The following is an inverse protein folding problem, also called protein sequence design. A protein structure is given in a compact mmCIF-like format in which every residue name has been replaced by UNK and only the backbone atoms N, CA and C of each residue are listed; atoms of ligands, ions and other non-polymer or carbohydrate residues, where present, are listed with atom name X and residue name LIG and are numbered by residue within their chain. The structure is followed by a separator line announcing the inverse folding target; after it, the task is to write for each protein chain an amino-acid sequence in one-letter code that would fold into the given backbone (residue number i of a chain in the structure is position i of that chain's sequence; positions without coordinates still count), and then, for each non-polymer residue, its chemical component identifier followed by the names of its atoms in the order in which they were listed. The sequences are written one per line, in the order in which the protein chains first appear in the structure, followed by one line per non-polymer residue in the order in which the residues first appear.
data_IF_291297835626
#
_entry.id   IF_291297835626
#
_cell.length_a   1.000
_cell.length_b   1.000
_cell.length_c   1.000
_cell.angle_alpha   90.00
_cell.angle_beta   90.00
_cell.angle_gamma   90.00
#
_symmetry.space_group_name_H-M   'P 1'
#
loop_
_entity.id
_entity.type
_entity.pdbx_description
1 polymer ?
#
# COMPACT_ATOMS: atom_id res chain seq x y z
N UNK A 1 77.34 6.20 4.28
CA UNK A 1 75.71 6.14 5.18
C UNK A 1 75.19 6.55 4.06
N UNK A 2 74.76 5.77 3.08
CA UNK A 2 73.93 6.62 1.23
C UNK A 2 73.78 5.42 1.10
N UNK A 3 73.78 4.07 1.65
CA UNK A 3 74.11 2.88 0.80
C UNK A 3 72.38 1.95 1.42
N UNK A 4 71.45 2.33 2.32
CA UNK A 4 70.92 1.62 3.08
C UNK A 4 68.86 2.46 2.90
N UNK A 5 69.27 3.48 2.16
CA UNK A 5 68.25 4.36 2.18
C UNK A 5 67.30 3.93 0.92
N UNK A 6 68.22 3.53 -0.36
CA UNK A 6 67.78 3.68 -1.50
C UNK A 6 67.05 2.32 -2.05
N UNK A 7 67.28 0.88 -1.09
CA UNK A 7 66.35 -0.01 -1.17
C UNK A 7 65.04 -0.06 -0.74
N UNK A 8 64.74 0.95 -0.14
CA UNK A 8 63.39 1.31 0.49
C UNK A 8 62.14 1.78 -0.74
N UNK A 9 63.56 2.40 -1.74
CA UNK A 9 62.29 3.09 -2.71
C UNK A 9 61.97 2.12 -3.75
N UNK A 10 62.65 0.76 -4.14
CA UNK A 10 62.15 0.42 -5.04
C UNK A 10 61.33 -0.78 -4.74
N UNK A 11 61.08 -1.17 -3.72
CA UNK A 11 60.37 -2.34 -3.86
C UNK A 11 58.21 -1.91 -3.43
N UNK A 12 58.65 -0.11 -4.09
CA UNK A 12 56.96 0.28 -3.78
C UNK A 12 56.63 -0.14 -5.28
N UNK A 13 56.99 -0.33 -6.07
CA UNK A 13 56.34 -0.24 -7.62
C UNK A 13 55.87 -0.85 -8.15
N UNK A 14 55.45 -2.69 -7.65
CA UNK A 14 55.02 -3.39 -8.46
C UNK A 14 53.67 -4.13 -7.86
N UNK A 15 52.53 -3.47 -7.47
CA UNK A 15 51.20 -3.71 -7.13
C UNK A 15 50.25 -2.66 -7.55
N UNK A 16 49.80 -2.97 -9.53
CA UNK A 16 48.88 -2.03 -9.45
C UNK A 16 47.36 -2.94 -9.35
N UNK A 17 46.57 -2.10 -8.23
CA UNK A 17 45.37 -3.17 -8.32
C UNK A 17 44.37 -2.82 -9.80
N UNK A 18 44.18 -4.00 -10.55
CA UNK A 18 43.47 -3.75 -11.35
C UNK A 18 42.05 -3.08 -11.62
N UNK A 19 41.70 -1.89 -11.93
CA UNK A 19 40.91 -0.59 -11.76
C UNK A 19 38.93 -2.04 -11.64
N UNK A 20 39.11 -2.30 -10.32
CA UNK A 20 37.60 -3.06 -10.09
C UNK A 20 36.69 -1.86 -10.48
N UNK A 21 35.39 -2.05 -11.17
CA UNK A 21 34.41 -1.04 -11.66
C UNK A 21 33.83 -0.50 -9.95
N UNK A 22 33.94 0.30 -9.74
CA UNK A 22 33.17 1.52 -8.84
C UNK A 22 31.79 1.05 -8.66
N UNK A 23 31.50 0.67 -7.24
CA UNK A 23 30.10 0.41 -6.92
C UNK A 23 29.40 1.46 -7.31
N UNK A 24 28.02 1.41 -7.76
CA UNK A 24 26.82 2.72 -7.40
C UNK A 24 26.85 3.04 -5.84
N UNK A 25 27.56 2.44 -4.84
CA UNK A 25 27.87 3.36 -3.63
C UNK A 25 28.76 3.84 -3.19
N UNK A 26 29.72 3.90 -4.22
CA UNK A 26 30.66 5.16 -4.08
C UNK A 26 30.82 6.44 -4.42
N UNK A 27 29.86 6.47 -5.83
CA UNK A 27 29.27 7.49 -6.16
C UNK A 27 28.76 8.79 -5.79
N UNK A 28 27.83 8.24 -4.37
CA UNK A 28 26.71 9.00 -3.90
C UNK A 28 27.52 9.13 -2.48
N UNK A 29 28.73 9.66 -2.29
CA UNK A 29 29.50 10.08 -1.40
C UNK A 29 28.82 9.82 0.27
N UNK A 30 29.16 8.64 0.20
CA UNK A 30 29.24 8.11 2.04
C UNK A 30 30.54 7.33 2.63
N UNK A 31 31.11 8.75 3.23
CA UNK A 31 32.63 8.78 3.75
C UNK A 31 32.31 7.52 5.21
N UNK A 32 32.42 6.73 5.40
CA UNK A 32 32.04 5.88 6.46
C UNK A 32 33.18 6.36 7.55
N UNK A 33 33.00 7.27 8.13
CA UNK A 33 33.36 7.91 9.53
C UNK A 33 33.80 6.44 10.57
N UNK A 34 34.95 6.17 10.55
CA UNK A 34 36.02 5.35 11.59
C UNK A 34 36.46 6.00 12.49
N UNK A 35 35.44 5.79 13.69
CA UNK A 35 35.75 6.29 15.15
C UNK A 35 36.05 5.35 16.14
N UNK A 36 37.40 5.17 16.27
CA UNK A 36 38.32 4.30 17.24
C UNK A 36 37.69 4.59 18.27
N UNK A 37 37.08 4.05 19.12
CA UNK A 37 37.16 4.45 20.89
C UNK A 37 37.37 3.00 21.01
N UNK A 38 38.05 2.25 21.78
CA UNK A 38 38.73 1.64 22.81
C UNK A 38 37.75 1.69 23.51
N UNK A 39 36.88 0.32 23.88
CA UNK A 39 36.21 0.02 25.31
C UNK A 39 36.42 -1.21 25.86
N UNK A 40 37.37 -1.50 26.85
CA UNK A 40 37.08 -2.61 27.80
C UNK A 40 36.05 -3.65 28.10
N UNK A 41 36.01 -4.49 27.63
CA UNK A 41 34.82 -5.41 27.65
C UNK A 41 34.99 -5.99 28.91
N UNK A 42 34.20 -5.91 29.79
CA UNK A 42 34.06 -7.03 30.90
C UNK A 42 32.35 -7.37 30.28
N UNK A 43 32.52 -9.24 29.99
CA UNK A 43 31.56 -9.63 29.50
C UNK A 43 30.94 -10.16 31.19
N UNK A 44 29.43 -9.28 30.97
CA UNK A 44 28.47 -9.39 31.82
C UNK A 44 27.65 -8.54 31.37
N UNK A 45 26.88 -8.19 30.01
CA UNK A 45 26.25 -7.49 30.17
C UNK A 45 24.96 -8.60 29.04
N UNK A 46 23.99 -9.02 29.04
CA UNK A 46 22.87 -9.43 27.42
C UNK A 46 21.89 -7.89 27.34
N UNK A 47 22.98 -6.81 26.76
CA UNK A 47 22.24 -5.89 25.94
C UNK A 47 20.81 -6.05 25.67
N UNK A 48 19.66 -5.33 26.48
CA UNK A 48 18.54 -5.39 26.39
C UNK A 48 18.52 -5.14 24.84
N UNK A 49 17.82 -5.44 23.80
CA UNK A 49 18.05 -5.15 22.90
C UNK A 49 17.40 -4.00 22.35
N UNK A 50 17.91 -2.75 22.14
CA UNK A 50 16.80 -1.47 22.42
C UNK A 50 15.70 -1.61 21.57
N UNK A 51 14.33 -1.29 22.28
CA UNK A 51 13.36 -1.27 21.34
C UNK A 51 12.90 -0.40 20.75
N UNK A 52 11.85 -0.51 19.38
CA UNK A 52 12.22 0.40 18.71
C UNK A 52 11.64 1.62 19.26
N UNK A 53 12.22 2.63 19.30
CA UNK A 53 11.46 4.07 19.44
C UNK A 53 9.65 4.16 19.41
N UNK A 54 8.80 4.82 20.51
CA UNK A 54 7.59 4.24 20.84
C UNK A 54 7.13 5.34 19.20
N UNK A 55 7.63 6.43 18.70
CA UNK A 55 7.21 6.91 17.61
C UNK A 55 6.86 6.34 16.35
N UNK A 56 7.93 4.81 16.26
CA UNK A 56 8.07 4.40 15.42
C UNK A 56 7.37 3.30 15.35
N UNK A 57 6.70 2.76 16.57
CA UNK A 57 5.99 1.45 16.83
C UNK A 57 4.34 2.21 16.57
N UNK A 58 4.62 3.46 17.44
CA UNK A 58 3.20 3.65 16.94
C UNK A 58 2.61 4.02 15.25
N UNK A 59 3.62 4.46 14.32
CA UNK A 59 3.18 5.17 13.18
C UNK A 59 3.30 3.20 12.36
N UNK A 60 4.09 2.34 12.88
CA UNK A 60 3.68 1.12 12.40
C UNK A 60 2.00 0.33 12.77
N UNK A 61 1.99 0.60 13.89
CA UNK A 61 0.86 -0.16 14.66
C UNK A 61 -0.74 0.78 13.88
N UNK A 62 -0.70 2.17 13.63
CA UNK A 62 -1.41 2.60 13.37
C UNK A 62 -1.68 2.59 11.41
N UNK A 63 -0.68 2.46 10.85
CA UNK A 63 -0.26 1.83 9.73
C UNK A 63 -1.01 0.83 9.41
N UNK A 64 -0.56 -0.21 10.47
CA UNK A 64 -1.63 -1.66 10.54
C UNK A 64 -2.87 -1.74 10.73
N UNK A 65 -3.29 -0.36 11.43
CA UNK A 65 -5.12 -0.67 11.75
C UNK A 65 -5.33 -0.14 10.78
N UNK A 66 -4.92 0.85 10.09
CA UNK A 66 -5.53 1.88 8.67
C UNK A 66 -5.85 0.66 7.72
N UNK A 67 -4.66 0.39 7.72
CA UNK A 67 -4.81 -1.28 6.36
C UNK A 67 -5.40 -2.59 6.66
N UNK A 68 -5.71 -2.94 7.76
CA UNK A 68 -7.07 -3.35 8.80
C UNK A 68 -8.33 -3.04 8.70
N UNK A 69 -8.40 -1.55 8.31
CA UNK A 69 -9.66 -1.13 7.93
C UNK A 69 -9.97 -1.17 6.27
N UNK A 70 -9.00 -0.85 5.49
CA UNK A 70 -8.85 -0.74 4.52
C UNK A 70 -9.15 -2.11 3.54
N UNK A 71 -9.00 -2.84 3.87
CA UNK A 71 -8.71 -4.32 3.61
C UNK A 71 -10.66 -4.97 3.35
N UNK A 72 -11.01 -5.18 4.55
CA UNK A 72 -12.58 -5.65 4.69
C UNK A 72 -13.58 -4.16 3.95
N UNK A 73 -13.13 -3.00 3.85
CA UNK A 73 -13.93 -1.56 3.51
C UNK A 73 -14.05 -2.26 1.96
N UNK A 74 -13.03 -2.59 1.32
CA UNK A 74 -12.68 -2.72 0.11
C UNK A 74 -13.42 -3.84 -0.69
N UNK A 75 -13.87 -4.69 0.35
CA UNK A 75 -14.31 -6.40 0.10
C UNK A 75 -16.52 -5.47 0.10
N UNK A 76 -16.40 -4.56 0.92
CA UNK A 76 -17.88 -4.32 1.80
C UNK A 76 -18.13 -3.59 0.62
N UNK A 77 -17.99 -2.50 -0.20
CA UNK A 77 -18.10 -1.97 -1.03
C UNK A 77 -18.54 -2.97 -2.75
N UNK A 78 -18.21 -3.87 -2.81
CA UNK A 78 -18.50 -4.36 -3.76
C UNK A 78 -19.77 -5.26 -3.33
N UNK A 79 -20.63 -5.12 -2.10
CA UNK A 79 -21.71 -5.90 -1.57
C UNK A 79 -22.62 -5.25 -1.07
N UNK A 80 -22.20 -3.66 -1.52
CA UNK A 80 -23.24 -2.57 -1.41
C UNK A 80 -24.01 -2.39 -2.23
N UNK A 81 -25.70 -1.94 -2.27
CA UNK A 81 -26.05 -1.52 -3.66
C UNK A 81 -26.75 -0.59 -3.44
N UNK A 82 -26.49 -0.16 -2.35
CA UNK A 82 -27.07 1.69 -1.93
C UNK A 82 -26.11 2.73 -2.66
N UNK A 83 -26.01 3.53 -3.94
CA UNK A 83 -25.19 4.17 -4.77
C UNK A 83 -24.69 5.25 -3.77
N UNK A 84 -25.54 5.94 -2.78
CA UNK A 84 -24.74 7.23 -2.14
C UNK A 84 -24.36 6.66 -0.97
N UNK A 85 -24.02 5.61 -0.20
CA UNK A 85 -23.32 4.99 0.77
C UNK A 85 -22.22 4.67 0.23
N UNK A 86 -22.49 3.60 -1.22
CA UNK A 86 -20.83 3.38 -1.86
C UNK A 86 -20.51 4.22 -2.72
N UNK A 87 -20.75 5.78 -2.51
CA UNK A 87 -20.29 6.75 -2.99
C UNK A 87 -19.36 7.14 -1.81
N UNK A 88 -19.88 7.24 -0.82
CA UNK A 88 -19.17 7.45 0.35
C UNK A 88 -18.22 6.76 0.86
N UNK A 89 -18.11 5.66 1.03
CA UNK A 89 -17.67 4.62 1.25
C UNK A 89 -16.22 4.44 0.38
N UNK A 90 -16.50 4.76 -1.28
CA UNK A 90 -15.20 4.79 -2.17
C UNK A 90 -14.39 6.08 -2.02
N UNK A 91 -14.68 7.45 -1.73
CA UNK A 91 -14.06 8.37 -0.59
C UNK A 91 -13.37 8.35 0.28
N UNK A 92 -14.05 7.76 1.39
CA UNK A 92 -13.66 7.22 2.59
C UNK A 92 -12.22 6.35 1.89
N UNK A 93 -12.29 5.18 1.32
CA UNK A 93 -11.39 4.55 1.12
C UNK A 93 -10.54 4.69 0.28
N UNK A 94 -10.63 6.02 -0.75
CA UNK A 94 -9.58 6.72 -1.29
C UNK A 94 -8.81 7.23 -0.65
N UNK A 95 -9.23 8.11 0.73
CA UNK A 95 -8.78 8.95 1.66
C UNK A 95 -7.96 8.13 1.83
N UNK A 96 -8.28 7.32 3.15
CA UNK A 96 -7.59 6.20 3.74
C UNK A 96 -6.14 5.66 3.11
N UNK A 97 -6.90 5.29 1.65
CA UNK A 97 -5.06 4.76 0.73
C UNK A 97 -4.28 5.99 0.83
N UNK A 98 -4.90 7.03 0.44
CA UNK A 98 -3.95 8.64 0.35
C UNK A 98 -2.95 8.88 1.70
N UNK A 99 -3.88 8.19 3.18
CA UNK A 99 -3.08 8.55 4.46
C UNK A 99 -2.11 7.74 4.18
N UNK A 100 -2.05 6.72 4.24
CA UNK A 100 -1.49 5.26 3.95
C UNK A 100 -0.34 5.41 2.98
N UNK A 101 -0.35 5.98 1.59
CA UNK A 101 0.82 6.27 0.57
C UNK A 101 1.73 7.38 1.81
N UNK A 102 0.87 8.92 2.16
CA UNK A 102 1.93 9.37 2.97
C UNK A 102 2.80 8.79 3.98
N UNK A 103 1.71 7.85 5.06
CA UNK A 103 2.58 7.20 6.13
C UNK A 103 3.61 6.79 5.59
N UNK A 104 3.48 5.75 4.33
CA UNK A 104 4.60 4.27 3.97
C UNK A 104 5.94 5.38 3.56
N UNK A 105 5.59 6.58 2.64
CA UNK A 105 6.44 7.39 2.17
C UNK A 105 7.61 7.74 3.68
N UNK A 106 6.88 8.33 4.55
CA UNK A 106 7.27 9.06 5.80
C UNK A 106 8.15 8.17 6.24
N UNK A 107 7.34 6.54 6.30
CA UNK A 107 8.39 5.61 7.37
C UNK A 107 9.62 5.03 6.22
N UNK A 108 9.50 5.20 5.02
CA UNK A 108 10.40 5.14 4.05
C UNK A 108 11.87 5.99 4.06
N UNK A 109 11.32 7.14 4.44
CA UNK A 109 12.47 8.63 4.45
C UNK A 109 12.99 8.39 5.93
N UNK A 110 12.31 7.69 7.10
CA UNK A 110 12.55 7.87 8.36
C UNK A 110 13.91 6.90 8.43
N UNK A 111 13.81 5.46 8.01
CA UNK A 111 13.71 4.11 7.46
C UNK A 111 15.92 4.73 7.18
N UNK A 112 15.53 5.09 6.06
CA UNK A 112 16.88 5.49 5.51
C UNK A 112 17.50 6.36 6.18
N UNK A 113 17.10 7.61 7.52
CA UNK A 113 17.87 8.58 8.46
C UNK A 113 17.89 7.64 9.39
N UNK A 114 17.62 6.39 10.29
CA UNK A 114 18.01 5.88 10.99
C UNK A 114 18.40 4.70 10.92
N UNK A 115 19.90 4.81 11.90
CA UNK A 115 20.28 3.38 11.88
C UNK A 115 19.46 1.87 12.82
N UNK A 116 19.23 1.02 12.69
CA UNK A 116 18.89 -0.30 12.24
C UNK A 116 19.13 -1.09 13.90
N UNK A 117 18.28 -1.07 14.60
CA UNK A 117 18.80 -2.07 15.73
C UNK A 117 19.62 -3.90 15.05
N UNK A 118 20.32 -4.04 15.62
CA UNK A 118 20.99 -5.59 14.76
C UNK A 118 20.01 -6.19 15.26
N UNK A 119 19.67 -7.57 13.99
CA UNK A 119 18.68 -8.45 13.81
C UNK A 119 19.60 -9.51 15.19
N UNK A 120 18.56 -10.42 15.63
CA UNK A 120 19.35 -11.34 16.72
C UNK A 120 19.92 -11.86 16.29
N UNK A 121 21.01 -12.43 16.90
CA UNK A 121 22.22 -13.68 16.21
C UNK A 121 21.75 -14.90 16.30
N UNK A 122 20.38 -14.87 16.67
CA UNK A 122 19.50 -16.12 16.43
C UNK A 122 18.61 -16.59 15.65
N UNK A 123 18.80 -15.62 14.77
CA UNK A 123 18.20 -15.80 13.39
C UNK A 123 18.74 -16.85 12.21
N UNK A 124 18.67 -17.95 11.45
CA UNK A 124 18.99 -18.51 10.39
C UNK A 124 19.20 -17.71 9.53
N UNK A 125 20.16 -17.77 8.67
CA UNK A 125 20.41 -17.38 7.32
C UNK A 125 19.05 -16.97 6.61
N UNK A 126 18.36 -17.97 6.04
CA UNK A 126 17.04 -18.02 5.06
C UNK A 126 15.97 -17.26 6.08
N UNK A 127 16.10 -16.92 7.45
CA UNK A 127 14.74 -16.60 7.75
C UNK A 127 14.83 -14.73 7.82
N UNK A 128 16.50 -14.82 7.87
CA UNK A 128 16.48 -13.26 7.66
C UNK A 128 16.69 -12.74 6.62
N UNK A 129 16.81 -13.84 5.81
CA UNK A 129 16.58 -13.58 3.69
C UNK A 129 15.71 -13.64 3.71
N UNK A 130 14.43 -14.13 3.93
CA UNK A 130 12.75 -14.10 3.76
C UNK A 130 12.34 -12.74 4.56
N UNK A 131 12.81 -12.44 5.94
CA UNK A 131 12.75 -11.67 6.79
C UNK A 131 12.60 -10.14 5.90
N UNK A 132 14.24 -10.17 5.03
CA UNK A 132 14.03 -9.24 4.27
C UNK A 132 13.02 -8.87 3.08
N UNK A 133 12.87 -9.79 2.43
CA UNK A 133 12.23 -10.12 0.98
C UNK A 133 10.41 -9.79 1.68
N UNK A 134 9.98 -10.24 2.46
CA UNK A 134 8.77 -9.76 3.09
C UNK A 134 8.70 -8.48 3.08
N UNK A 135 9.81 -7.97 4.07
CA UNK A 135 9.67 -6.42 4.13
C UNK A 135 9.44 -5.48 2.88
N UNK A 136 10.65 -5.87 2.13
CA UNK A 136 10.64 -5.28 0.81
C UNK A 136 9.15 -5.04 0.11
N UNK A 137 8.63 -6.47 -0.01
CA UNK A 137 7.35 -6.20 -1.25
C UNK A 137 6.37 -5.84 -0.62
N UNK A 138 6.44 -5.52 1.09
CA UNK A 138 5.28 -5.33 1.74
C UNK A 138 5.25 -3.10 1.65
N UNK A 139 6.55 -3.26 2.00
CA UNK A 139 6.88 -1.38 1.29
C UNK A 139 6.36 -1.08 0.10
N UNK A 140 7.14 -2.53 -1.23
CA UNK A 140 6.60 -1.69 -2.16
C UNK A 140 5.11 -1.57 -2.39
N UNK A 141 4.68 -3.48 -2.05
CA UNK A 141 2.91 -3.44 -1.98
C UNK A 141 2.08 -1.82 -1.32
N UNK A 142 2.62 -1.48 -0.37
CA UNK A 142 2.24 -0.31 0.23
C UNK A 142 2.09 0.47 -0.33
N UNK A 143 2.84 0.68 -1.32
CA UNK A 143 3.35 2.24 -2.38
C UNK A 143 2.39 2.07 -3.11
N UNK A 144 2.32 0.85 -4.62
CA UNK A 144 1.68 0.46 -5.40
C UNK A 144 0.36 0.50 -5.48
N UNK A 145 -0.06 -0.20 -4.21
CA UNK A 145 -2.21 -0.45 -3.74
C UNK A 145 -2.02 1.06 -3.98
N UNK A 146 -1.83 2.20 -3.34
CA UNK A 146 -2.92 3.67 -3.22
C UNK A 146 -2.06 4.12 -4.25
N UNK A 147 -1.31 3.95 -5.25
CA UNK A 147 -0.87 4.68 -6.63
C UNK A 147 -1.70 4.14 -7.50
N UNK A 148 -2.08 2.63 -7.62
CA UNK A 148 -3.03 2.05 -8.93
C UNK A 148 -4.12 2.25 -8.08
N UNK A 149 -4.75 2.48 -7.46
CA UNK A 149 -6.05 2.98 -6.83
C UNK A 149 -6.35 4.55 -7.11
N UNK A 150 -5.28 5.06 -7.25
CA UNK A 150 -5.44 6.98 -7.69
C UNK A 150 -5.33 7.06 -9.09
N UNK A 151 -4.70 6.33 -9.44
CA UNK A 151 -4.61 5.90 -11.08
C UNK A 151 -5.43 5.50 -11.77
N UNK A 152 -6.29 4.62 -11.06
CA UNK A 152 -7.40 3.73 -11.12
C UNK A 152 -8.36 5.07 -11.21
N UNK A 153 -8.69 5.59 -10.27
CA UNK A 153 -9.77 6.58 -9.95
C UNK A 153 -10.06 7.92 -10.91
N UNK A 154 -8.30 8.32 -11.36
CA UNK A 154 -8.28 9.52 -12.65
C UNK A 154 -8.60 8.99 -13.94
N UNK A 155 -8.41 7.84 -14.03
CA UNK A 155 -8.34 7.08 -15.31
C UNK A 155 -9.94 7.00 -15.83
N UNK A 156 -11.14 6.97 -14.79
CA UNK A 156 -12.35 6.87 -14.74
C UNK A 156 -12.83 8.26 -14.52
N UNK A 157 -12.10 9.03 -14.60
CA UNK A 157 -12.53 10.43 -14.87
C UNK A 157 -13.06 11.14 -13.21
N UNK A 158 -12.36 10.30 -12.42
CA UNK A 158 -12.92 11.45 -11.17
C UNK A 158 -11.68 11.45 -10.26
N UNK A 159 -11.85 12.37 -9.64
CA UNK A 159 -10.21 13.32 -8.54
C UNK A 159 -10.50 12.62 -7.72
N UNK A 160 -9.20 12.37 -6.94
CA UNK A 160 -9.22 11.89 -5.80
C UNK A 160 -9.16 13.03 -4.49
N UNK A 161 -10.21 12.72 -3.53
CA UNK A 161 -10.20 13.96 -2.41
C UNK A 161 -9.76 13.73 -1.33
N UNK A 162 -9.19 13.99 -0.69
CA UNK A 162 -8.75 13.80 0.59
C UNK A 162 -9.32 14.31 1.89
N UNK A 163 -10.57 13.49 2.49
CA UNK A 163 -11.31 13.32 3.26
C UNK A 163 -12.08 14.94 3.10
N UNK A 164 -12.27 15.20 1.75
CA UNK A 164 -12.99 16.65 1.08
C UNK A 164 -12.28 18.05 1.39
N UNK A 165 -10.69 17.88 1.52
CA UNK A 165 -10.07 18.77 1.89
C UNK A 165 -9.53 19.32 0.99
N UNK A 166 -9.07 18.84 0.27
CA UNK A 166 -8.47 19.02 -1.39
C UNK A 166 -8.00 17.88 -2.09
N UNK A 167 -8.32 18.13 -3.93
CA UNK A 167 -7.83 17.41 -4.47
C UNK A 167 -6.53 17.10 -4.72
N UNK A 168 -6.01 15.76 -5.04
CA UNK A 168 -5.08 15.58 -5.12
C UNK A 168 -4.81 15.68 -7.14
N UNK A 169 -3.62 15.81 -7.98
CA UNK A 169 -3.53 16.15 -9.30
C UNK A 169 -3.72 14.88 -10.18
N UNK A 170 -4.94 14.96 -11.31
CA UNK A 170 -4.98 13.98 -12.03
C UNK A 170 -3.43 13.58 -13.17
N UNK A 171 -3.05 12.41 -12.77
CA UNK A 171 -1.80 11.83 -13.35
C UNK A 171 -1.91 10.94 -14.14
N UNK A 172 -3.27 10.99 -14.90
CA UNK A 172 -4.01 10.23 -16.30
C UNK A 172 -4.98 10.62 -16.47
N UNK A 173 -5.02 11.12 -17.97
CA UNK A 173 -6.63 11.33 -18.45
C UNK A 173 -7.38 10.06 -18.20
N UNK A 174 -8.81 10.57 -18.43
CA UNK A 174 -10.04 9.75 -18.50
C UNK A 174 -10.04 8.69 -19.97
N UNK A 175 -9.92 7.48 -19.13
CA UNK A 175 -9.50 6.41 -20.37
C UNK A 175 -9.70 5.32 -19.68
N UNK A 176 -11.10 3.95 -20.46
CA UNK A 176 -11.51 3.28 -19.80
C UNK A 176 -10.39 1.70 -20.18
N UNK A 177 -9.52 1.52 -20.62
CA UNK A 177 -8.43 0.96 -21.05
C UNK A 177 -7.53 0.88 -19.77
N UNK A 178 -6.92 2.24 -19.74
CA UNK A 178 -6.01 2.68 -18.90
C UNK A 178 -6.71 1.84 -17.15
N UNK A 179 -8.13 2.56 -17.26
CA UNK A 179 -8.47 2.11 -15.68
C UNK A 179 -8.65 0.98 -15.73
N UNK A 180 -9.21 -0.40 -16.87
CA UNK A 180 -9.17 -1.50 -16.38
C UNK A 180 -7.86 -2.38 -15.64
N UNK A 181 -6.53 -1.78 -16.49
CA UNK A 181 -5.30 -1.90 -16.47
C UNK A 181 -5.12 -1.83 -14.99
N UNK A 182 -5.35 -0.64 -14.18
CA UNK A 182 -4.97 -0.24 -12.80
C UNK A 182 -6.08 -0.74 -11.91
N UNK A 183 -7.08 -1.16 -12.19
CA UNK A 183 -8.39 -2.26 -11.28
C UNK A 183 -7.48 -3.39 -11.38
N UNK A 184 -7.30 -4.31 -12.69
CA UNK A 184 -6.57 -5.20 -12.23
C UNK A 184 -5.12 -5.18 -11.42
N UNK A 185 -4.27 -4.12 -11.62
CA UNK A 185 -3.14 -3.92 -10.63
C UNK A 185 -3.52 -3.91 -9.36
N UNK A 186 -4.72 -3.11 -9.23
CA UNK A 186 -5.44 -3.07 -7.36
C UNK A 186 -5.85 -4.27 -7.21
N UNK A 187 -6.55 -4.73 -8.01
CA UNK A 187 -7.14 -6.37 -7.34
C UNK A 187 -5.79 -7.14 -7.15
N UNK A 188 -4.84 -7.52 -7.79
CA UNK A 188 -3.67 -8.22 -7.67
C UNK A 188 -3.06 -8.57 -6.75
N UNK A 189 -2.72 -6.67 -7.04
CA UNK A 189 -1.72 -6.40 -5.58
C UNK A 189 -2.35 -6.75 -4.32
N UNK A 190 -3.72 -5.96 -4.17
CA UNK A 190 -4.41 -6.56 -2.55
C UNK A 190 -4.37 -8.16 -2.29
N UNK A 191 -4.36 -8.94 -3.18
CA UNK A 191 -4.78 -10.51 -2.93
C UNK A 191 -2.82 -10.97 -2.76
N UNK A 192 -2.22 -10.53 -3.22
CA UNK A 192 -0.87 -10.43 -2.92
C UNK A 192 -0.13 -9.69 -1.54
N UNK A 193 -0.64 -8.22 -0.99
CA UNK A 193 -0.70 -8.03 -0.01
C UNK A 193 -1.26 -8.64 1.36
N UNK A 194 -2.41 -9.15 0.92
CA UNK A 194 -3.21 -9.73 2.02
C UNK A 194 -2.08 -11.68 2.52
N UNK A 195 -1.67 -11.88 1.56
CA UNK A 195 -1.03 -13.06 1.71
C UNK A 195 0.51 -12.78 2.29
N UNK A 196 1.08 -11.91 1.71
CA UNK A 196 2.40 -11.50 2.87
C UNK A 196 1.93 -10.75 3.74
N UNK A 197 0.87 -10.07 4.35
CA UNK A 197 0.01 -9.59 5.67
C UNK A 197 0.09 -10.75 6.65
N UNK A 198 -0.34 -11.72 6.02
CA UNK A 198 -0.72 -13.36 6.40
C UNK A 198 0.76 -14.02 6.86
N UNK A 199 1.54 -13.82 6.21
CA UNK A 199 2.92 -14.51 6.51
C UNK A 199 3.73 -13.54 7.38
N UNK A 200 3.65 -12.63 7.12
CA UNK A 200 4.44 -11.73 8.09
C UNK A 200 3.85 -11.61 9.67
N UNK A 201 2.58 -12.02 9.84
CA UNK A 201 2.09 -12.27 11.12
C UNK A 201 1.90 -13.32 11.24
N UNK A 202 2.08 -14.36 10.84
CA UNK A 202 2.54 -15.50 11.18
C UNK A 202 3.27 -15.88 11.94
N UNK A 203 4.86 -15.09 11.02
CA UNK A 203 5.99 -15.39 11.21
C UNK A 203 6.49 -14.47 12.49
N UNK A 204 5.92 -13.69 12.96
CA UNK A 204 5.63 -12.81 13.94
C UNK A 204 5.37 -13.56 15.19
N UNK A 205 4.08 -14.34 14.95
CA UNK A 205 3.13 -14.99 16.25
C UNK A 205 4.14 -16.57 16.06
N UNK A 206 5.01 -16.76 15.26
CA UNK A 206 5.98 -18.00 15.26
C UNK A 206 7.22 -17.91 16.38
N UNK A 207 7.50 -16.60 15.76
CA UNK A 207 8.76 -16.25 16.52
C UNK A 207 8.40 -15.75 18.24
N UNK A 208 7.24 -15.58 18.68
CA UNK A 208 6.54 -15.19 20.08
C UNK A 208 6.63 -16.00 20.45
N UNK A 209 5.87 -17.48 20.07
CA UNK A 209 5.25 -18.37 20.70
C UNK A 209 6.27 -19.82 20.60
N UNK A 210 6.86 -20.24 19.55
CA UNK A 210 7.31 -21.38 19.78
C UNK A 210 8.81 -20.77 19.69
N UNK A 211 9.88 -20.43 18.95
CA UNK A 211 10.84 -19.65 19.14
C UNK A 211 11.27 -18.78 20.54
N UNK A 212 10.05 -18.04 21.10
CA UNK A 212 10.34 -17.40 22.20
C UNK A 212 10.76 -16.22 22.21
N UNK A 213 10.89 -15.69 21.09
CA UNK A 213 12.13 -14.02 21.20
C UNK A 213 10.78 -13.00 21.29
N UNK A 214 12.21 -12.05 21.23
CA UNK A 214 11.67 -10.75 21.41
C UNK A 214 11.04 -9.77 20.02
N UNK A 215 11.02 -10.58 19.23
CA UNK A 215 10.48 -9.80 17.97
C UNK A 215 8.93 -9.04 17.74
N UNK A 216 7.88 -9.73 18.27
CA UNK A 216 6.73 -9.06 18.60
C UNK A 216 6.87 -7.64 19.42
N UNK A 217 7.44 -8.04 20.59
CA UNK A 217 7.42 -7.35 21.80
C UNK A 217 8.55 -6.02 21.27
N UNK A 218 9.01 -6.50 20.31
CA UNK A 218 9.99 -4.62 19.42
C UNK A 218 8.95 -3.60 19.49
N UNK A 219 7.44 -4.31 18.76
CA UNK A 219 6.75 -3.27 18.03
C UNK A 219 5.60 -3.57 18.69
N UNK A 220 4.91 -4.09 19.65
CA UNK A 220 3.40 -4.04 20.11
C UNK A 220 3.79 -3.57 21.74
N UNK A 221 4.82 -3.89 22.03
CA UNK A 221 5.20 -3.09 23.70
C UNK A 221 5.69 -4.34 24.63
N UNK A 222 6.31 -4.11 25.04
CA UNK A 222 7.41 -4.46 26.54
C UNK A 222 7.00 -5.34 27.63
N UNK A 223 5.62 -5.33 27.48
CA UNK A 223 4.62 -6.11 28.50
C UNK A 223 3.82 -7.33 27.50
N UNK A 224 3.97 -7.82 26.40
CA UNK A 224 3.05 -8.66 25.91
C UNK A 224 3.47 -9.85 26.49
N UNK A 225 2.94 -10.84 27.20
CA UNK A 225 2.80 -12.03 27.25
C UNK A 225 2.07 -13.06 26.65
N UNK A 226 2.00 -13.81 26.92
CA UNK A 226 1.06 -15.14 26.16
C UNK A 226 -0.39 -14.47 25.87
N UNK A 227 -1.20 -13.95 26.55
CA UNK A 227 -2.52 -13.55 26.97
C UNK A 227 -2.48 -12.14 25.92
N UNK A 228 -1.73 -11.20 25.41
CA UNK A 228 -1.39 -10.29 24.34
C UNK A 228 -1.03 -11.30 22.92
N UNK A 229 -0.17 -12.19 23.02
CA UNK A 229 -0.06 -13.13 21.89
C UNK A 229 -1.18 -13.42 21.16
N UNK A 230 -1.82 -14.43 21.55
CA UNK A 230 -3.38 -14.76 21.72
C UNK A 230 -4.45 -13.42 21.07
N UNK A 231 -4.38 -12.03 22.12
CA UNK A 231 -5.08 -11.30 21.34
C UNK A 231 -4.89 -11.14 20.11
N UNK A 232 -3.82 -10.74 19.49
CA UNK A 232 -3.28 -10.76 18.87
C UNK A 232 -3.81 -11.70 17.21
N UNK A 233 -3.69 -12.94 17.83
CA UNK A 233 -4.07 -14.28 17.14
C UNK A 233 -5.56 -14.01 16.58
N UNK A 234 -6.31 -14.02 17.53
CA UNK A 234 -7.40 -13.91 17.61
C UNK A 234 -8.14 -12.81 16.85
N UNK A 235 -7.29 -11.44 16.64
CA UNK A 235 -8.21 -10.40 16.17
C UNK A 235 -7.55 -10.41 14.77
N UNK A 236 -6.46 -11.36 14.46
CA UNK A 236 -5.83 -11.34 12.89
C UNK A 236 -6.74 -12.27 12.18
N UNK A 237 -7.33 -13.46 13.14
CA UNK A 237 -7.95 -14.40 12.64
C UNK A 237 -9.16 -14.19 12.06
N UNK A 238 -9.74 -12.91 13.30
CA UNK A 238 -11.19 -12.98 13.00
C UNK A 238 -11.44 -11.67 11.54
N UNK A 239 -10.14 -10.97 11.95
CA UNK A 239 -9.69 -9.83 10.55
C UNK A 239 -10.26 -10.60 9.16
N UNK A 240 -9.38 -11.95 8.98
CA UNK A 240 -9.07 -12.55 7.44
C UNK A 240 -10.60 -13.23 7.51
N UNK A 241 -11.12 -13.66 8.27
CA UNK A 241 -12.70 -14.57 8.69
C UNK A 241 -13.58 -13.84 7.88
N UNK A 242 -13.79 -12.33 8.29
CA UNK A 242 -14.99 -10.85 8.10
C UNK A 242 -14.17 -10.72 6.38
N UNK A 243 -13.14 -10.69 6.11
CA UNK A 243 -12.89 -10.09 4.49
C UNK A 243 -12.98 -10.99 3.60
N UNK A 244 -12.68 -12.53 4.18
CA UNK A 244 -13.20 -13.86 3.18
C UNK A 244 -14.65 -13.86 3.35
N UNK A 245 -15.52 -13.87 4.25
CA UNK A 245 -16.80 -13.36 4.32
C UNK A 245 -17.65 -12.61 3.25
N UNK A 246 -17.09 -10.92 3.08
CA UNK A 246 -17.38 -10.05 2.42
C UNK A 246 -16.56 -9.98 1.22
N UNK A 247 -15.79 -10.67 0.74
CA UNK A 247 -15.93 -10.95 -0.39
C UNK A 247 -15.99 -11.50 -1.47
N UNK A 248 -16.89 -13.47 -0.42
CA UNK A 248 -17.98 -14.31 -0.83
C UNK A 248 -19.58 -13.62 -0.89
N UNK A 249 -19.72 -12.74 0.13
CA UNK A 249 -20.98 -12.27 0.03
C UNK A 249 -21.31 -11.33 -1.17
N UNK A 250 -20.01 -10.24 -1.33
CA UNK A 250 -19.81 -9.52 -2.47
C UNK A 250 -19.95 -10.00 -3.95
N UNK A 251 -19.54 -11.45 -4.20
CA UNK A 251 -19.76 -11.87 -5.70
C UNK A 251 -20.83 -12.15 -5.75
N UNK A 252 -22.15 -12.55 -4.83
CA UNK A 252 -23.47 -12.81 -5.00
C UNK A 252 -23.97 -11.70 -5.26
N UNK A 253 -23.69 -10.67 -5.48
CA UNK A 253 -24.55 -9.37 -5.34
C UNK A 253 -23.94 -9.06 -6.78
N UNK A 254 -22.59 -8.76 -7.32
CA UNK A 254 -22.01 -8.46 -8.50
C UNK A 254 -22.71 -9.62 -9.65
N UNK A 255 -23.12 -10.64 -9.20
CA UNK A 255 -23.49 -12.10 -10.17
C UNK A 255 -24.96 -11.22 -10.92
N UNK A 256 -25.54 -11.24 -9.70
CA UNK A 256 -27.64 -10.94 -10.30
C UNK A 256 -27.48 -9.80 -10.44
N UNK A 257 -26.65 -8.76 -10.33
CA UNK A 257 -26.59 -7.52 -10.73
C UNK A 257 -26.32 -7.61 -12.73
N UNK A 258 -25.80 -8.57 -12.82
CA UNK A 258 -24.98 -8.53 -14.50
C UNK A 258 -26.64 -9.64 -14.82
N UNK A 259 -26.75 -10.47 -14.15
CA UNK A 259 -28.08 -11.55 -14.80
C UNK A 259 -29.15 -10.32 -15.04
N UNK A 260 -29.57 -9.51 -14.01
CA UNK A 260 -31.08 -9.10 -14.26
C UNK A 260 -30.66 -7.56 -15.41
N UNK A 261 -29.08 -7.01 -15.33
CA UNK A 261 -28.90 -6.10 -16.78
C UNK A 261 -28.79 -7.06 -17.91
N UNK A 262 -28.40 -8.12 -18.39
CA UNK A 262 -29.25 -9.41 -19.43
C UNK A 262 -30.39 -9.51 -19.78
N UNK A 263 -30.94 -9.61 -18.34
CA UNK A 263 -32.34 -10.04 -18.60
C UNK A 263 -33.29 -8.63 -19.14
N UNK A 264 -32.89 -7.78 -18.28
CA UNK A 264 -33.44 -6.50 -19.20
C UNK A 264 -32.82 -6.21 -20.81
N UNK A 265 -32.06 -6.17 -21.20
CA UNK A 265 -31.67 -6.40 -22.78
C UNK A 265 -32.41 -7.09 -23.36
N UNK A 266 -32.36 -8.22 -23.01
CA UNK A 266 -33.33 -9.21 -23.94
C UNK A 266 -34.75 -8.92 -24.11
N UNK A 267 -35.53 -8.66 -22.60
CA UNK A 267 -36.84 -7.97 -22.10
C UNK A 267 -37.20 -6.87 -23.55
N UNK A 268 -35.98 -5.73 -23.42
CA UNK A 268 -35.66 -4.90 -24.32
C UNK A 268 -36.06 -5.37 -26.04
N UNK A 269 -35.29 -6.52 -26.40
CA UNK A 269 -34.93 -6.49 -27.54
C UNK A 269 -36.31 -7.53 -28.13
N UNK A 270 -36.88 -8.02 -27.16
CA UNK A 270 -38.43 -8.64 -27.37
C UNK A 270 -39.50 -8.28 -27.34
N UNK A 271 -40.04 -6.78 -27.00
CA UNK A 271 -41.29 -6.08 -27.00
C UNK A 271 -41.14 -5.28 -28.09
N UNK A 272 -40.68 -5.92 -29.57
CA UNK A 272 -41.30 -5.44 -30.65
C UNK A 272 -41.54 -6.27 -31.57
N UNK A 273 -43.31 -6.40 -31.27
CA UNK A 273 -43.93 -7.56 -32.63
C UNK A 273 -45.08 -6.41 -32.80
N UNK A 274 -44.64 -5.63 -33.05
CA UNK A 274 -45.55 -5.15 -34.56
C UNK A 274 -44.73 -4.08 -35.48
N UNK A 275 -44.10 -4.20 -36.52
CA UNK A 275 -44.03 -4.06 -37.74
C UNK A 275 -44.59 -2.64 -38.09
N UNK A 276 -44.55 -1.23 -38.07
CA UNK A 276 -45.09 -0.55 -39.09
C UNK A 276 -43.82 0.20 -39.41
N UNK A 277 -44.05 0.52 -41.18
CA UNK A 277 -42.84 1.35 -42.19
C UNK A 277 -42.65 2.63 -41.36
N UNK A 278 -41.12 2.98 -41.63
CA UNK A 278 -40.80 4.53 -41.68
C UNK A 278 -41.55 5.31 -42.69
N UNK A 279 -42.62 6.42 -41.99
CA UNK A 279 -42.60 7.46 -42.86
C UNK A 279 -42.52 8.57 -42.08
N UNK A 280 -41.84 9.45 -42.75
CA UNK A 280 -41.04 10.80 -42.45
C UNK A 280 -42.21 12.05 -41.95
N UNK A 281 -42.18 12.08 -40.63
CA UNK A 281 -42.58 13.38 -40.33
C UNK A 281 -41.12 15.20 -39.62
N UNK A 282 -41.16 15.41 -41.17
CA UNK A 282 -40.79 16.79 -40.60
C UNK A 282 -41.48 17.38 -39.50
N UNK A 283 -41.55 18.15 -38.50
CA UNK A 283 -41.41 19.19 -38.18
C UNK A 283 -41.54 19.76 -36.70
N UNK A 284 -40.21 20.12 -35.97
CA UNK A 284 -40.05 20.82 -34.92
C UNK A 284 -40.30 22.02 -34.73
N UNK A 285 -41.19 22.93 -34.70
CA UNK A 285 -41.38 24.84 -34.62
C UNK A 285 -39.81 25.28 -33.29
N UNK A 286 -39.66 25.75 -33.72
CA UNK A 286 -39.06 26.85 -32.76
C UNK A 286 -39.82 27.69 -31.77
N UNK A 287 -39.61 27.75 -30.54
CA UNK A 287 -40.17 28.10 -29.47
C UNK A 287 -38.98 29.18 -29.13
N UNK A 288 -39.11 30.49 -29.45
CA UNK A 288 -38.62 31.56 -28.52
C UNK A 288 -38.73 32.90 -28.77
N UNK A 289 -38.88 33.67 -27.87
CA UNK A 289 -39.07 35.49 -27.84
C UNK A 289 -39.71 36.46 -28.67
N UNK A 290 -40.70 36.56 -27.83
CA UNK A 290 -41.37 38.25 -27.87
C UNK A 290 -41.73 38.85 -26.38
N UNK A 291 -40.13 39.58 -26.47
CA UNK A 291 -39.99 40.99 -25.16
C UNK A 291 -40.89 42.04 -26.06
N UNK A 292 -41.91 42.88 -25.63
CA UNK A 292 -41.78 44.01 -25.49
C UNK A 292 -43.11 44.38 -25.52
N UNK A 293 -44.11 45.54 -24.89
CA UNK A 293 -43.29 45.89 -24.06
C UNK A 293 -45.36 46.73 -23.16
N UNK A 294 -45.08 47.39 -22.02
CA UNK A 294 -46.21 47.74 -21.81
C UNK A 294 -46.42 49.03 -21.62
N UNK A 295 -46.93 50.02 -22.53
CA UNK A 295 -47.49 51.73 -22.66
C UNK A 295 -49.09 51.97 -21.79
N UNK A 296 -48.83 52.10 -20.39
CA UNK A 296 -49.92 52.99 -20.11
C UNK A 296 -50.95 52.57 -19.25
N UNK A 297 -51.17 52.83 -17.93
CA UNK A 297 -52.11 53.81 -17.46
C UNK A 297 -52.31 53.85 -16.08
N UNK A 298 -51.95 54.87 -15.06
CA UNK A 298 -52.93 55.49 -14.03
C UNK A 298 -52.03 55.37 -13.15
#
# INVERSE_FOLDING_TARGET
MLGKKLQQVVEYRLTLPLLEPLSFWEICGFSRVKTSLNFSFTNDMRLPLMPYSVFFRFIHLFCALVVFVLIPLGFFMKAVDDEELLITLYDLHKSLGVLILAMVVFRIYMRVKTVKPTSSASHTRLERGLSHITHKSLYTLLLVMPVSGWLMSNAAGFPVSFFGLFELPDLVAKNDETMAIYQNIHFFAAFVLITLIMLHAAGALKHHFIDKDTTLKRISSNNLGKAGGILIASTTSLFFAVSIYLWVSGEGVQNTAHENAHAAGHASIEVSPHGLPAEGISAYPQEGTHQSEHHRDR
#
